data_IF_356818191172
#
_entry.id   IF_356818191172
#
_cell.length_a   1.000
_cell.length_b   1.000
_cell.length_c   1.000
_cell.angle_alpha   90.00
_cell.angle_beta   90.00
_cell.angle_gamma   90.00
#
_symmetry.space_group_name_H-M   'P 1'
#
loop_
_entity.id
_entity.type
_entity.pdbx_description
1 polymer ?
#
# COMPACT_ATOMS: atom_id res chain seq x y z
N UNK A 1 -21.29 -11.34 18.97
CA UNK A 1 -20.87 -10.23 18.83
C UNK A 1 -19.15 -10.22 18.65
N UNK A 2 -18.26 -10.35 17.49
CA UNK A 2 -17.24 -11.07 17.95
C UNK A 2 -16.66 -8.81 17.81
N UNK A 3 -16.15 -8.38 18.86
CA UNK A 3 -15.28 -7.79 19.04
C UNK A 3 -13.98 -7.63 17.88
N UNK A 4 -13.71 -6.69 16.95
CA UNK A 4 -12.86 -6.71 16.47
C UNK A 4 -11.38 -5.96 17.65
N UNK A 5 -10.98 -6.42 18.17
CA UNK A 5 -9.64 -5.66 18.67
C UNK A 5 -9.32 -4.99 17.30
N UNK A 6 -9.25 -3.82 17.27
CA UNK A 6 -8.60 -3.09 16.24
C UNK A 6 -6.65 -3.01 16.65
N UNK A 7 -6.24 -3.48 16.16
CA UNK A 7 -4.75 -3.17 16.64
C UNK A 7 -4.54 -2.27 16.05
N UNK A 8 -4.76 -1.09 16.49
CA UNK A 8 -4.51 0.33 16.74
C UNK A 8 -3.17 0.10 15.60
N UNK A 9 -2.97 0.69 14.71
CA UNK A 9 -1.73 0.59 13.74
C UNK A 9 -0.34 0.92 14.35
N UNK A 10 0.49 0.15 14.54
CA UNK A 10 1.61 0.48 15.31
C UNK A 10 2.00 1.86 14.67
N UNK A 11 2.13 3.04 15.80
CA UNK A 11 2.61 4.12 15.29
C UNK A 11 4.42 4.13 15.83
N UNK A 12 5.57 4.34 14.95
CA UNK A 12 6.38 4.47 15.35
C UNK A 12 6.44 5.68 14.82
N UNK A 13 7.32 6.60 15.98
CA UNK A 13 7.22 7.81 16.42
C UNK A 13 9.34 8.09 16.12
N UNK A 14 10.02 8.42 15.32
CA UNK A 14 11.23 8.84 15.34
C UNK A 14 11.50 10.68 15.26
N UNK A 15 12.38 11.12 15.87
CA UNK A 15 12.65 12.11 15.68
C UNK A 15 14.00 12.31 15.20
N UNK A 16 14.27 13.69 14.09
CA UNK A 16 15.42 13.69 13.13
C UNK A 16 15.93 15.08 13.90
N UNK A 17 17.03 15.68 14.07
CA UNK A 17 17.60 16.52 14.70
C UNK A 17 18.26 17.41 13.10
N UNK A 18 18.14 18.11 12.41
CA UNK A 18 18.78 18.37 11.20
C UNK A 18 19.85 19.83 11.97
N UNK A 19 20.87 19.72 11.11
CA UNK A 19 22.13 20.54 11.64
C UNK A 19 21.48 21.74 11.04
N UNK A 20 22.33 23.42 11.85
CA UNK A 20 22.33 24.49 12.17
C UNK A 20 22.15 25.26 10.68
N UNK A 21 22.38 24.79 9.64
CA UNK A 21 22.24 25.11 8.43
C UNK A 21 21.06 24.88 7.50
N UNK A 22 20.08 24.21 7.88
CA UNK A 22 19.00 23.72 7.15
C UNK A 22 18.11 24.99 7.09
N UNK A 23 17.34 25.49 6.23
CA UNK A 23 16.02 26.42 5.86
C UNK A 23 15.08 24.94 6.31
N UNK A 24 13.91 25.92 6.27
CA UNK A 24 12.79 25.11 6.30
C UNK A 24 12.21 24.90 4.55
N UNK A 25 12.68 26.14 3.43
CA UNK A 25 13.04 25.86 1.99
C UNK A 25 14.01 24.78 1.76
N UNK A 26 14.70 23.97 2.26
CA UNK A 26 15.52 23.03 1.68
C UNK A 26 15.24 21.38 2.78
N UNK A 27 14.07 21.36 3.39
CA UNK A 27 13.43 20.44 4.21
C UNK A 27 12.22 20.61 2.92
N UNK A 28 11.80 21.35 2.93
CA UNK A 28 10.51 21.31 1.83
C UNK A 28 10.92 20.98 0.50
N UNK A 29 11.86 21.21 -0.11
CA UNK A 29 12.63 21.06 -1.27
C UNK A 29 13.12 19.41 -1.73
N UNK A 30 13.55 19.24 -0.34
CA UNK A 30 13.95 17.29 -0.39
C UNK A 30 12.77 16.96 -0.33
N UNK A 31 12.17 16.71 0.23
CA UNK A 31 10.87 16.11 0.68
C UNK A 31 10.24 16.08 -1.22
N UNK A 32 10.09 17.65 -1.62
CA UNK A 32 9.51 17.33 -3.47
C UNK A 32 10.48 16.25 -4.18
N UNK A 33 11.55 16.65 -3.41
CA UNK A 33 12.84 15.83 -4.96
C UNK A 33 12.64 14.35 -4.66
N UNK A 34 12.26 13.96 -3.17
CA UNK A 34 11.61 12.39 -2.75
C UNK A 34 10.43 12.03 -3.74
N UNK A 35 9.83 12.71 -3.48
CA UNK A 35 8.11 12.43 -4.27
C UNK A 35 8.40 12.07 -5.95
N UNK A 36 9.18 13.25 -6.19
CA UNK A 36 9.74 12.74 -7.75
C UNK A 36 10.07 11.61 -7.86
N UNK A 37 10.83 11.04 -6.73
CA UNK A 37 11.49 9.46 -7.26
C UNK A 37 11.17 8.91 -7.47
N UNK A 38 11.11 7.20 -7.93
CA UNK A 38 10.47 6.44 -7.56
C UNK A 38 9.94 5.78 -6.74
N UNK A 39 10.57 5.99 -5.17
CA UNK A 39 10.12 5.74 -4.19
C UNK A 39 9.22 6.43 -3.36
N UNK A 40 9.05 7.61 -3.99
CA UNK A 40 8.04 8.79 -3.16
C UNK A 40 7.08 8.99 -4.23
N UNK A 41 6.65 8.89 -5.52
CA UNK A 41 6.09 8.92 -6.83
C UNK A 41 4.25 8.56 -6.52
N UNK A 42 4.50 7.30 -5.53
CA UNK A 42 2.80 6.76 -5.07
C UNK A 42 2.41 7.27 -3.89
N UNK A 43 3.36 8.75 -3.40
CA UNK A 43 2.96 9.20 -2.63
C UNK A 43 1.76 10.56 -2.77
N UNK A 44 0.65 10.71 -1.70
CA UNK A 44 -0.03 12.21 -1.79
C UNK A 44 0.52 13.01 -1.22
N UNK A 45 0.77 13.60 -0.95
CA UNK A 45 1.67 15.27 0.02
C UNK A 45 0.61 16.01 -0.34
N UNK A 46 -0.29 15.94 1.55
CA UNK A 46 -1.30 16.74 1.74
C UNK A 46 -0.88 17.83 2.66
N UNK A 47 -0.24 19.04 2.31
CA UNK A 47 0.09 20.34 3.26
C UNK A 47 -0.96 20.91 4.33
N UNK A 48 -1.10 20.24 5.68
CA UNK A 48 -2.05 20.67 6.83
C UNK A 48 -1.88 22.42 7.31
N UNK A 49 -0.61 21.97 7.50
CA UNK A 49 0.26 23.46 7.75
C UNK A 49 1.52 23.90 7.24
N UNK A 50 2.12 25.05 6.85
CA UNK A 50 3.45 24.97 6.81
C UNK A 50 4.62 23.98 7.13
N UNK A 51 4.18 23.63 8.17
CA UNK A 51 5.12 23.10 9.22
C UNK A 51 4.68 21.78 9.50
N UNK A 52 3.63 21.15 9.01
CA UNK A 52 2.77 20.01 9.03
C UNK A 52 2.36 19.27 7.93
N UNK A 53 3.38 18.53 7.35
CA UNK A 53 2.80 17.37 6.15
C UNK A 53 2.50 16.13 6.21
N UNK A 54 1.31 15.32 5.09
CA UNK A 54 1.19 14.42 5.40
C UNK A 54 0.90 13.64 4.61
N UNK A 55 2.01 12.68 3.81
CA UNK A 55 2.52 12.00 3.12
C UNK A 55 1.81 10.34 2.96
N UNK A 56 0.72 10.31 2.28
CA UNK A 56 -0.40 9.13 2.52
C UNK A 56 -0.24 8.21 1.26
N UNK A 57 -0.39 7.21 1.30
CA UNK A 57 -0.31 6.12 0.21
C UNK A 57 -1.22 4.85 0.41
N UNK A 58 -1.76 4.73 -0.36
CA UNK A 58 -2.08 3.80 -0.52
C UNK A 58 -1.99 2.43 -1.63
N UNK A 59 -1.84 1.57 -0.80
CA UNK A 59 -1.37 -0.11 -1.85
C UNK A 59 -2.16 -1.02 -1.83
N UNK A 60 -3.02 -1.52 -2.71
CA UNK A 60 -3.23 -2.73 -2.64
C UNK A 60 -3.20 -3.89 -2.12
N UNK A 61 -3.16 -4.33 -1.65
CA UNK A 61 -2.71 -5.71 -1.04
C UNK A 61 -2.85 -6.71 -2.36
N UNK A 62 -1.94 -6.77 -2.92
CA UNK A 62 -1.70 -8.05 -4.56
C UNK A 62 -1.83 -9.09 -3.45
N UNK A 63 -1.72 -9.72 -2.40
CA UNK A 63 -1.90 -11.18 -1.72
C UNK A 63 -3.03 -11.58 -1.77
N UNK A 64 -4.32 -10.79 -2.01
CA UNK A 64 -5.83 -10.51 -1.98
C UNK A 64 -5.97 -10.98 -3.36
N UNK A 65 -5.45 -10.25 -4.43
CA UNK A 65 -6.10 -10.55 -5.67
C UNK A 65 -5.43 -11.68 -6.28
N UNK A 66 -3.82 -12.32 -5.27
CA UNK A 66 -3.31 -13.52 -6.25
C UNK A 66 -4.26 -14.66 -5.53
N UNK A 67 -4.50 -14.59 -4.43
CA UNK A 67 -5.62 -15.75 -3.45
C UNK A 67 -6.96 -15.93 -4.55
N UNK A 68 -7.44 -14.97 -4.96
CA UNK A 68 -8.95 -14.49 -5.39
C UNK A 68 -8.28 -15.20 -6.79
N UNK A 69 -7.10 -15.06 -7.74
CA UNK A 69 -6.54 -15.52 -8.99
C UNK A 69 -6.27 -17.53 -9.10
N UNK A 70 -5.72 -17.62 -7.65
CA UNK A 70 -5.52 -19.12 -7.83
C UNK A 70 -6.66 -20.06 -7.35
N UNK A 71 -7.31 -19.09 -6.31
CA UNK A 71 -9.02 -20.16 -6.16
C UNK A 71 -9.42 -20.16 -6.86
N UNK A 72 -10.00 -19.42 -8.06
CA UNK A 72 -10.63 -19.26 -9.04
C UNK A 72 -10.18 -20.47 -9.79
N UNK A 73 -9.06 -20.43 -10.41
CA UNK A 73 -8.27 -21.32 -11.55
C UNK A 73 -8.39 -22.96 -10.67
N UNK A 74 -8.31 -23.04 -9.56
CA UNK A 74 -8.18 -24.39 -8.79
C UNK A 74 -9.59 -24.68 -8.90
N UNK A 75 -11.11 -23.61 -8.70
CA UNK A 75 -12.37 -24.43 -8.88
C UNK A 75 -12.83 -24.73 -10.07
N UNK A 76 -12.13 -23.90 -11.29
CA UNK A 76 -12.51 -24.06 -12.72
C UNK A 76 -11.45 -25.72 -12.53
N UNK A 77 -10.58 -25.53 -12.08
CA UNK A 77 -10.55 -26.99 -12.31
C UNK A 77 -11.17 -28.03 -11.87
N UNK A 78 -11.37 -27.95 -10.97
CA UNK A 78 -12.46 -28.64 -10.03
C UNK A 78 -13.85 -28.80 -11.08
N UNK A 79 -14.32 -28.05 -11.38
CA UNK A 79 -15.76 -28.34 -11.98
C UNK A 79 -15.39 -29.20 -13.34
N UNK A 80 -14.24 -28.88 -13.97
CA UNK A 80 -13.77 -30.08 -15.27
C UNK A 80 -13.72 -31.05 -14.82
N UNK A 81 -13.31 -31.47 -13.63
CA UNK A 81 -12.99 -32.91 -12.99
C UNK A 81 -14.08 -33.37 -12.56
N UNK A 82 -15.08 -32.63 -12.03
CA UNK A 82 -16.26 -33.24 -11.22
C UNK A 82 -17.01 -33.62 -12.90
N UNK A 83 -16.92 -33.00 -14.10
CA UNK A 83 -17.89 -33.17 -15.41
C UNK A 83 -17.45 -33.92 -15.99
N UNK A 84 -15.84 -34.60 -16.33
CA UNK A 84 -15.63 -35.86 -16.49
C UNK A 84 -15.91 -36.96 -15.65
N UNK A 85 -15.75 -36.85 -15.11
CA UNK A 85 -16.10 -37.64 -13.15
C UNK A 85 -17.88 -38.36 -13.68
N UNK A 86 -18.24 -37.25 -14.47
CA UNK A 86 -20.12 -37.77 -13.87
C UNK A 86 -20.32 -37.68 -15.65
N UNK A 87 -19.87 -37.55 -16.55
CA UNK A 87 -20.52 -37.86 -17.97
C UNK A 87 -20.27 -39.67 -18.21
N UNK A 88 -22.01 -39.68 -18.57
CA UNK A 88 -22.33 -41.17 -18.51
C UNK A 88 -23.43 -42.01 -16.78
N UNK A 89 -23.22 -40.83 -15.86
CA UNK A 89 -24.29 -41.34 -14.94
C UNK A 89 -25.41 -40.58 -15.08
N UNK A 90 -25.37 -39.34 -15.42
CA UNK A 90 -26.60 -38.32 -15.65
C UNK A 90 -26.98 -37.87 -17.05
N UNK A 91 -28.44 -37.71 -16.72
CA UNK A 91 -29.01 -37.18 -17.88
C UNK A 91 -28.35 -35.86 -18.59
N UNK A 92 -27.89 -35.40 -19.78
CA UNK A 92 -27.52 -34.51 -20.37
C UNK A 92 -27.97 -33.01 -19.49
N UNK A 93 -29.51 -32.94 -19.51
CA UNK A 93 -29.81 -31.59 -19.38
C UNK A 93 -29.34 -31.33 -17.87
N UNK A 94 -29.60 -32.57 -16.79
CA UNK A 94 -28.86 -32.33 -15.36
C UNK A 94 -27.47 -31.90 -15.44
N UNK A 95 -26.53 -32.04 -16.35
CA UNK A 95 -25.06 -31.75 -16.45
C UNK A 95 -24.95 -30.41 -16.64
N UNK A 96 -26.12 -30.24 -17.65
CA UNK A 96 -25.99 -28.96 -18.43
C UNK A 96 -26.29 -27.81 -17.52
N UNK A 97 -26.88 -28.00 -16.52
CA UNK A 97 -27.64 -26.75 -15.50
C UNK A 97 -26.97 -27.11 -14.36
N UNK A 98 -26.04 -27.95 -13.94
CA UNK A 98 -24.97 -27.85 -13.13
C UNK A 98 -23.53 -27.35 -13.24
N UNK A 99 -23.44 -27.44 -14.73
CA UNK A 99 -21.94 -26.49 -15.56
C UNK A 99 -22.41 -24.97 -15.28
N UNK A 100 -23.67 -24.28 -15.78
CA UNK A 100 -24.25 -23.02 -15.59
C UNK A 100 -24.76 -22.56 -14.19
N UNK A 101 -24.50 -23.65 -13.35
CA UNK A 101 -24.89 -22.59 -11.81
C UNK A 101 -23.37 -22.85 -11.16
N UNK A 102 -22.47 -23.82 -11.58
CA UNK A 102 -21.01 -23.88 -10.69
C UNK A 102 -20.36 -23.01 -11.72
N UNK A 103 -20.52 -22.58 -12.46
CA UNK A 103 -19.93 -21.34 -13.24
C UNK A 103 -20.58 -19.98 -12.94
N UNK A 104 -21.59 -19.97 -12.66
CA UNK A 104 -22.47 -18.75 -12.06
C UNK A 104 -22.10 -18.49 -10.79
N UNK A 105 -21.36 -19.38 -9.61
CA UNK A 105 -20.70 -19.55 -7.94
C UNK A 105 -19.37 -18.82 -8.55
N UNK A 106 -18.60 -19.47 -9.55
CA UNK A 106 -16.93 -19.12 -9.94
C UNK A 106 -16.95 -17.78 -9.80
N UNK A 107 -17.94 -17.06 -11.47
CA UNK A 107 -18.16 -15.72 -11.19
C UNK A 107 -18.56 -14.95 -10.00
N UNK A 108 -18.94 -15.44 -9.60
CA UNK A 108 -20.19 -14.39 -8.17
C UNK A 108 -18.21 -14.38 -7.01
N UNK A 109 -18.07 -15.61 -7.00
CA UNK A 109 -16.72 -15.16 -5.81
C UNK A 109 -15.83 -14.92 -6.50
N UNK A 110 -15.35 -14.22 -7.81
CA UNK A 110 -14.22 -13.44 -8.67
C UNK A 110 -14.91 -12.18 -8.29
N UNK A 111 -16.39 -11.81 -8.28
CA UNK A 111 -16.63 -10.40 -8.00
C UNK A 111 -16.83 -10.01 -6.60
N UNK A 112 -16.56 -11.11 -5.59
CA UNK A 112 -16.77 -10.98 -3.67
C UNK A 112 -15.17 -10.33 -3.62
N UNK A 113 -13.97 -11.31 -4.22
CA UNK A 113 -12.67 -10.82 -4.30
C UNK A 113 -12.15 -9.70 -4.91
N UNK A 114 -12.50 -9.64 -6.16
CA UNK A 114 -12.39 -8.14 -6.84
C UNK A 114 -13.28 -7.21 -6.03
N UNK A 115 -14.13 -6.96 -5.35
CA UNK A 115 -14.80 -5.66 -4.56
C UNK A 115 -13.87 -6.03 -3.43
N UNK A 116 -13.55 -6.82 -2.40
CA UNK A 116 -12.62 -7.29 -1.16
C UNK A 116 -11.31 -6.23 -1.24
N UNK A 117 -10.54 -6.52 -2.61
CA UNK A 117 -9.53 -5.83 -2.92
C UNK A 117 -9.29 -4.59 -2.98
N UNK A 118 -10.85 -4.45 -3.82
CA UNK A 118 -10.92 -2.52 -3.89
C UNK A 118 -11.16 -1.76 -2.80
N UNK A 119 -12.03 -2.69 -1.67
CA UNK A 119 -12.36 -2.02 -0.86
C UNK A 119 -11.61 -1.86 0.15
N UNK A 120 -10.41 -2.59 0.23
CA UNK A 120 -9.46 -2.56 1.60
C UNK A 120 -8.27 -2.55 0.94
N UNK A 121 -7.79 -1.16 0.51
CA UNK A 121 -6.20 -0.66 0.30
C UNK A 121 -6.16 -0.66 1.93
N UNK A 122 -4.83 -1.03 1.51
CA UNK A 122 -3.74 -0.44 2.76
C UNK A 122 -3.26 0.76 2.86
N UNK A 123 -3.36 1.80 4.07
CA UNK A 123 -2.90 3.07 3.87
C UNK A 123 -1.62 3.03 4.53
N UNK A 124 -0.83 3.19 4.44
CA UNK A 124 0.59 4.03 5.23
C UNK A 124 0.69 5.45 4.39
N UNK A 125 0.92 5.95 6.27
CA UNK A 125 0.90 7.72 6.23
C UNK A 125 2.15 7.96 7.09
N UNK A 126 2.61 8.72 6.22
CA UNK A 126 4.13 9.16 7.08
C UNK A 126 3.61 10.86 7.44
N UNK A 127 3.42 11.29 8.70
CA UNK A 127 3.26 12.29 8.94
C UNK A 127 4.23 13.36 9.85
N UNK A 128 4.63 14.19 8.97
CA UNK A 128 6.22 15.08 9.29
C UNK A 128 5.59 16.83 9.66
N UNK A 129 6.33 16.72 11.17
CA UNK A 129 6.10 17.94 11.91
C UNK A 129 7.18 18.60 11.78
N UNK A 130 7.70 19.88 11.74
CA UNK A 130 8.93 20.85 11.61
C UNK A 130 8.32 21.61 12.83
N UNK A 131 9.83 21.67 14.02
CA UNK A 131 9.60 22.35 15.02
C UNK A 131 9.98 23.62 14.52
N UNK A 132 10.21 24.99 15.66
CA UNK A 132 10.76 25.78 15.07
C UNK A 132 11.40 25.87 16.09
N UNK A 133 12.46 25.17 16.69
CA UNK A 133 13.25 25.46 17.39
C UNK A 133 14.74 24.97 16.41
N UNK A 134 15.50 25.95 16.86
CA UNK A 134 17.37 25.44 16.02
C UNK A 134 17.98 24.82 17.18
N UNK A 135 18.30 23.74 16.77
CA UNK A 135 18.35 22.96 15.30
C UNK A 135 16.91 22.64 15.38
N UNK A 136 16.75 22.17 14.29
CA UNK A 136 15.46 22.11 13.86
C UNK A 136 14.66 20.27 13.81
N UNK A 137 14.14 20.17 14.39
CA UNK A 137 13.39 18.88 14.98
C UNK A 137 12.67 18.62 14.18
N UNK A 138 12.65 17.37 13.51
CA UNK A 138 11.58 16.93 12.55
C UNK A 138 11.27 15.39 12.70
N UNK A 139 9.70 15.65 13.69
CA UNK A 139 8.83 14.63 14.54
C UNK A 139 8.33 13.65 12.96
N UNK A 140 8.90 12.49 12.82
CA UNK A 140 8.37 11.37 11.57
C UNK A 140 7.37 10.39 12.08
N UNK A 141 6.22 10.76 12.33
CA UNK A 141 5.42 9.49 12.49
C UNK A 141 4.32 8.64 11.37
N UNK A 142 5.03 7.57 11.36
CA UNK A 142 4.47 6.10 11.04
C UNK A 142 3.33 5.54 11.59
N UNK A 143 2.48 5.57 10.37
CA UNK A 143 1.06 4.79 10.83
C UNK A 143 0.86 3.58 9.55
N UNK A 144 0.24 2.74 9.74
CA UNK A 144 -0.48 1.85 8.90
C UNK A 144 0.19 0.63 8.72
N UNK A 145 0.59 -0.52 7.77
CA UNK A 145 1.36 -1.33 7.24
C UNK A 145 2.95 -1.11 7.39
N UNK A 146 3.56 -1.02 8.35
CA UNK A 146 4.68 -0.72 9.33
C UNK A 146 6.20 -1.91 8.77
N UNK A 147 6.17 -2.42 7.66
CA UNK A 147 6.85 -3.57 7.51
C UNK A 147 7.08 -3.13 5.67
N UNK A 148 6.26 -2.98 5.12
CA UNK A 148 6.38 -3.22 3.46
C UNK A 148 6.61 -1.64 3.15
N UNK A 149 6.40 -0.97 4.40
CA UNK A 149 6.47 0.89 3.80
C UNK A 149 8.13 1.08 4.59
N UNK A 150 9.09 0.26 4.98
CA UNK A 150 10.06 0.87 6.09
C UNK A 150 10.91 1.08 5.41
N UNK A 151 10.86 0.45 3.75
CA UNK A 151 12.28 1.06 3.25
C UNK A 151 11.87 2.63 2.70
N UNK A 152 10.71 2.56 2.08
CA UNK A 152 10.13 4.14 1.94
C UNK A 152 10.55 5.03 3.06
N UNK A 153 10.13 4.77 4.08
CA UNK A 153 10.47 5.67 5.18
C UNK A 153 11.70 6.11 5.25
N UNK A 154 12.79 5.21 5.35
CA UNK A 154 14.21 5.01 5.62
C UNK A 154 14.68 5.96 3.88
N UNK A 155 14.55 5.74 2.85
CA UNK A 155 14.23 6.67 1.73
C UNK A 155 14.16 8.11 1.83
N UNK A 156 13.04 8.19 3.08
CA UNK A 156 12.57 9.51 3.10
C UNK A 156 13.51 10.50 4.15
N UNK A 157 13.66 9.60 5.33
CA UNK A 157 14.43 10.31 6.27
C UNK A 157 15.97 10.56 5.68
N UNK A 158 16.84 9.58 5.13
CA UNK A 158 17.21 10.01 4.54
C UNK A 158 17.67 10.83 3.29
N UNK A 159 16.80 11.09 2.74
CA UNK A 159 16.91 12.65 1.62
C UNK A 159 16.71 13.67 2.63
N UNK A 160 15.71 13.67 3.90
CA UNK A 160 16.15 15.00 4.63
C UNK A 160 17.39 14.67 5.02
N UNK A 161 17.98 13.91 5.69
CA UNK A 161 19.30 14.02 6.38
C UNK A 161 20.62 14.05 5.96
N UNK A 162 20.26 13.75 4.49
CA UNK A 162 21.87 13.94 3.47
C UNK A 162 22.47 14.93 3.88
N UNK A 163 23.99 14.50 3.93
CA UNK A 163 24.89 15.89 4.07
C UNK A 163 25.00 16.52 2.89
N UNK A 164 25.07 17.99 2.50
CA UNK A 164 25.61 18.34 1.46
C UNK A 164 27.10 18.04 0.85
N UNK A 165 27.02 16.57 -0.08
CA UNK A 165 28.76 16.53 0.09
C UNK A 165 28.54 14.91 -0.97
N UNK A 166 27.46 14.16 -0.60
CA UNK A 166 27.76 12.63 -1.60
C UNK A 166 26.49 12.66 -2.88
N UNK A 167 27.09 12.93 -4.17
CA UNK A 167 26.24 12.93 -5.40
C UNK A 167 25.38 12.40 -5.87
N UNK A 168 24.62 13.07 -6.02
CA UNK A 168 23.40 11.83 -6.84
C UNK A 168 23.22 13.20 -8.25
N UNK A 169 23.26 12.48 -9.32
CA UNK A 169 22.99 13.74 -10.29
C UNK A 169 22.24 15.05 -10.35
N UNK A 170 22.39 16.02 -10.56
CA UNK A 170 21.96 16.68 -10.04
C UNK A 170 20.98 16.75 -11.65
N UNK A 171 19.23 17.05 -11.73
CA UNK A 171 18.79 17.23 -13.16
C UNK A 171 18.77 18.73 -13.22
N UNK A 172 19.78 19.28 -13.90
CA UNK A 172 19.62 20.39 -14.51
C UNK A 172 18.42 20.60 -15.33
N UNK A 173 17.52 21.89 -14.99
CA UNK A 173 16.89 21.67 -16.44
C UNK A 173 16.91 23.76 -16.61
#
# INVERSE_FOLDING_TARGET
MYEYEGTSPAKIHDELTLPDNYSMEDIKSRVKSWLASPMGSEYVMEVVHERHIILSKSKHDMRVCCVGCITTCASIILVVMIVIGTVGIYDYYALMNAMILAMGIVMMIMVIFVAIFCLRPQKAVIEMRIGNEIPIKVSILRSGELEKSAHEYFSLRNSIHREPGHGGPSLEF
#
